data_IF_989013720950
#
_entry.id   IF_989013720950
#
_cell.length_a   1.000
_cell.length_b   1.000
_cell.length_c   1.000
_cell.angle_alpha   90.00
_cell.angle_beta   90.00
_cell.angle_gamma   90.00
#
_symmetry.space_group_name_H-M   'P 1'
#
loop_
_entity.id
_entity.type
_entity.pdbx_description
1 polymer ?
#
# COMPACT_ATOMS: atom_id res chain seq x y z
N UNK A 1 -39.57 1.60 3.11
CA UNK A 1 -38.26 1.92 2.49
C UNK A 1 -37.02 1.61 2.51
N UNK A 2 -36.47 0.68 1.16
CA UNK A 2 -35.51 0.12 1.81
C UNK A 2 -34.42 1.49 1.07
N UNK A 3 -33.31 1.45 1.87
CA UNK A 3 -32.65 2.89 1.45
C UNK A 3 -31.40 1.80 1.17
N UNK A 4 -31.14 2.48 -0.59
CA UNK A 4 -29.94 1.04 -1.07
C UNK A 4 -28.52 1.45 -0.41
N UNK A 5 -28.00 0.27 -0.31
CA UNK A 5 -26.59 0.62 -0.38
C UNK A 5 -26.11 1.60 -0.78
N UNK A 6 -25.22 2.95 0.50
CA UNK A 6 -24.28 3.93 -0.85
C UNK A 6 -23.84 3.49 -1.98
N UNK A 7 -23.61 4.80 -2.74
CA UNK A 7 -22.45 4.37 -4.01
C UNK A 7 -20.87 4.02 -3.35
N UNK A 8 -20.48 4.43 -2.27
CA UNK A 8 -19.65 4.40 -1.32
C UNK A 8 -19.32 2.34 -1.03
N UNK A 9 -20.00 2.35 -0.62
CA UNK A 9 -20.51 0.96 -0.34
C UNK A 9 -20.10 -0.42 -1.14
N UNK A 10 -20.94 0.33 -2.38
CA UNK A 10 -20.97 -0.55 -3.35
C UNK A 10 -19.42 -0.92 -4.28
N UNK A 11 -18.92 0.40 -4.45
CA UNK A 11 -17.45 0.28 -5.19
C UNK A 11 -16.60 -0.74 -3.83
N UNK A 12 -16.45 -0.53 -2.62
CA UNK A 12 -15.70 -1.60 -1.51
C UNK A 12 -15.97 -2.69 -2.10
N UNK A 13 -17.18 -3.31 -1.90
CA UNK A 13 -17.90 -4.72 -2.42
C UNK A 13 -17.34 -5.39 -3.74
N UNK A 14 -17.52 -4.19 -5.04
CA UNK A 14 -17.14 -4.48 -6.36
C UNK A 14 -15.37 -4.90 -6.16
N UNK A 15 -14.44 -3.90 -5.19
CA UNK A 15 -13.25 -4.08 -5.02
C UNK A 15 -13.12 -5.41 -4.09
N UNK A 16 -13.01 -5.74 -3.39
CA UNK A 16 -13.40 -7.31 -2.89
C UNK A 16 -13.51 -8.34 -3.90
N UNK A 17 -14.37 -8.13 -4.15
CA UNK A 17 -14.78 -9.25 -5.69
C UNK A 17 -13.65 -8.91 -6.64
N UNK A 18 -13.03 -7.98 -7.02
CA UNK A 18 -11.65 -8.36 -7.71
C UNK A 18 -10.43 -8.51 -7.22
N UNK A 19 -10.52 -8.08 -6.05
CA UNK A 19 -9.26 -8.84 -4.77
C UNK A 19 -9.03 -10.11 -4.97
N UNK A 20 -7.85 -10.95 -4.77
CA UNK A 20 -7.57 -12.18 -4.24
C UNK A 20 -7.45 -11.84 -2.75
N UNK A 21 -8.29 -13.51 -1.98
CA UNK A 21 -7.89 -13.24 -0.87
C UNK A 21 -6.40 -13.32 0.18
N UNK A 22 -6.44 -12.18 1.02
CA UNK A 22 -5.11 -12.42 1.48
C UNK A 22 -3.82 -13.27 1.91
N UNK A 23 -4.78 -14.46 1.71
CA UNK A 23 -4.58 -15.91 2.12
C UNK A 23 -3.80 -16.69 1.30
N UNK A 24 -2.95 -15.94 -0.04
CA UNK A 24 -2.61 -16.65 -1.08
C UNK A 24 -1.43 -16.39 -0.91
N UNK A 25 -0.28 -17.86 -0.84
CA UNK A 25 0.51 -17.87 -0.01
C UNK A 25 1.37 -18.98 -1.27
N UNK A 26 1.21 -17.70 -2.70
CA UNK A 26 2.16 -18.17 -3.52
C UNK A 26 3.83 -17.68 -3.04
N UNK A 27 4.48 -18.95 -3.71
CA UNK A 27 5.92 -19.03 -3.04
C UNK A 27 7.03 -17.90 -3.75
N UNK A 28 7.67 -17.28 -3.01
CA UNK A 28 8.54 -15.90 -3.07
C UNK A 28 9.60 -16.25 -4.03
N UNK A 29 10.04 -16.17 -5.16
CA UNK A 29 10.57 -16.26 -6.36
C UNK A 29 12.05 -16.50 -5.96
N UNK A 30 12.88 -17.31 -5.80
CA UNK A 30 14.03 -17.79 -5.47
C UNK A 30 15.27 -16.53 -5.65
N UNK A 31 16.09 -16.33 -4.66
CA UNK A 31 16.66 -15.34 -4.16
C UNK A 31 16.05 -13.88 -4.12
N UNK A 32 14.84 -13.33 -4.20
CA UNK A 32 14.13 -12.50 -3.61
C UNK A 32 13.78 -12.40 -1.93
N UNK A 33 13.61 -11.19 -1.37
CA UNK A 33 13.71 -11.25 -0.37
C UNK A 33 11.64 -10.26 -0.32
N UNK A 34 11.16 -11.25 0.57
CA UNK A 34 9.47 -10.80 1.06
C UNK A 34 9.88 -9.68 1.38
N UNK A 35 8.52 -8.77 0.97
CA UNK A 35 8.48 -7.68 1.43
C UNK A 35 6.46 -7.56 1.34
N UNK A 36 6.01 -6.80 2.19
CA UNK A 36 4.53 -6.25 2.85
C UNK A 36 4.39 -4.89 2.27
N UNK A 37 3.27 -4.39 2.13
CA UNK A 37 2.88 -3.33 1.83
C UNK A 37 1.29 -3.14 1.83
N UNK A 38 0.83 -1.97 2.43
CA UNK A 38 -0.58 -1.51 2.69
C UNK A 38 -0.88 -0.27 1.42
N UNK A 39 -1.78 -1.03 0.76
CA UNK A 39 -2.16 0.38 -0.58
C UNK A 39 -3.81 1.00 0.45
N UNK A 40 -3.66 2.01 1.43
CA UNK A 40 -4.79 2.30 1.79
C UNK A 40 -5.34 3.24 1.29
N UNK A 41 -6.80 2.45 1.24
CA UNK A 41 -7.74 3.59 0.58
C UNK A 41 -8.96 3.97 1.45
N UNK A 42 -9.11 5.54 1.22
CA UNK A 42 -10.11 6.49 2.19
C UNK A 42 -11.03 7.13 1.20
N UNK A 43 -12.20 7.01 2.41
CA UNK A 43 -13.43 7.92 1.40
C UNK A 43 -13.10 9.22 2.17
N UNK A 44 -12.99 10.29 1.09
CA UNK A 44 -13.05 11.75 1.11
C UNK A 44 -14.04 13.03 0.54
N UNK A 45 -14.95 12.44 1.00
CA UNK A 45 -16.23 12.91 0.75
C UNK A 45 -16.87 12.73 -0.38
N UNK A 46 -17.08 11.47 -0.75
CA UNK A 46 -17.42 11.14 -2.14
C UNK A 46 -16.22 10.83 -3.36
N UNK A 47 -15.42 11.21 -2.86
CA UNK A 47 -14.40 10.46 -4.04
C UNK A 47 -13.27 9.43 -3.08
N UNK A 48 -13.04 8.26 -3.42
CA UNK A 48 -11.75 8.13 -3.13
C UNK A 48 -10.59 8.23 -3.12
N UNK A 49 -9.79 7.97 -2.32
CA UNK A 49 -8.25 8.76 -2.23
C UNK A 49 -7.36 7.49 -1.93
N UNK A 50 -6.17 7.26 -2.40
CA UNK A 50 -5.20 6.52 -1.88
C UNK A 50 -3.68 6.83 -0.94
N UNK A 51 -3.74 6.64 0.24
CA UNK A 51 -2.86 7.46 1.09
C UNK A 51 -1.80 6.84 1.02
N UNK A 52 -0.73 7.62 0.89
CA UNK A 52 0.67 7.46 0.12
C UNK A 52 1.67 8.58 1.45
N UNK A 53 2.88 7.86 1.22
CA UNK A 53 4.15 8.67 2.25
C UNK A 53 5.11 8.61 1.31
N UNK A 54 5.73 9.96 1.33
CA UNK A 54 7.06 10.64 1.20
C UNK A 54 8.28 9.87 2.19
N UNK A 55 9.11 9.32 2.07
CA UNK A 55 10.42 9.02 3.18
C UNK A 55 11.09 9.98 3.10
N UNK A 56 11.81 10.81 4.24
CA UNK A 56 12.95 11.61 4.06
C UNK A 56 13.95 11.28 3.84
N UNK A 57 14.46 12.29 3.72
CA UNK A 57 16.64 12.51 3.05
C UNK A 57 17.18 11.94 3.81
N UNK A 58 16.70 11.68 5.34
CA UNK A 58 17.90 10.63 5.82
C UNK A 58 17.89 9.00 6.03
N UNK A 59 16.77 8.86 5.10
CA UNK A 59 17.06 6.89 5.24
C UNK A 59 18.19 6.62 4.42
N UNK A 60 18.79 5.70 4.42
CA UNK A 60 20.23 5.32 4.03
C UNK A 60 20.00 4.81 2.29
N UNK A 61 17.81 4.60 2.30
CA UNK A 61 17.57 4.03 0.54
C UNK A 61 16.41 4.59 0.53
N UNK A 62 16.09 4.66 -0.69
CA UNK A 62 14.77 5.23 -0.75
C UNK A 62 14.75 7.15 -0.54
N UNK A 63 15.65 7.51 -0.70
CA UNK A 63 15.67 8.92 0.20
C UNK A 63 14.61 9.75 -1.12
N UNK A 64 13.33 10.50 -0.12
CA UNK A 64 13.12 11.64 -0.69
C UNK A 64 11.83 10.72 -1.61
N UNK A 65 11.50 9.36 -1.52
CA UNK A 65 10.68 8.65 -2.67
C UNK A 65 9.05 8.52 -2.26
N UNK A 66 8.36 8.65 -2.97
CA UNK A 66 6.80 8.28 -2.89
C UNK A 66 6.79 6.88 -2.60
N UNK A 67 6.15 6.66 -1.58
CA UNK A 67 5.39 5.05 -1.59
C UNK A 67 4.52 4.85 -0.40
N UNK A 68 4.38 3.44 -0.96
CA UNK A 68 3.21 2.83 0.34
C UNK A 68 3.57 2.71 1.62
N UNK A 69 2.60 2.64 2.60
CA UNK A 69 3.76 1.92 3.85
C UNK A 69 4.07 0.44 3.93
N UNK A 70 4.97 0.20 4.58
CA UNK A 70 5.56 -1.15 4.16
C UNK A 70 6.80 -1.44 4.12
N UNK A 71 7.33 -2.74 4.41
CA UNK A 71 8.73 -3.07 4.35
C UNK A 71 9.12 -4.56 4.26
N UNK A 72 10.32 -4.70 4.69
CA UNK A 72 11.00 -5.78 4.74
C UNK A 72 10.09 -7.05 5.63
N UNK A 73 9.87 -8.30 5.12
CA UNK A 73 9.21 -8.85 6.25
C UNK A 73 10.14 -9.55 7.39
N UNK A 74 10.20 -9.48 8.19
CA UNK A 74 11.06 -9.40 9.81
C UNK A 74 10.73 -10.90 10.31
N UNK A 75 11.72 -11.90 10.70
CA UNK A 75 11.67 -13.22 11.26
C UNK A 75 10.13 -13.50 12.15
N UNK A 76 9.79 -12.65 13.24
CA UNK A 76 8.73 -12.74 13.79
C UNK A 76 7.63 -12.41 13.42
N UNK A 77 7.21 -11.98 12.01
CA UNK A 77 6.41 -11.53 11.29
C UNK A 77 5.14 -12.95 10.99
N UNK A 78 4.32 -12.96 11.46
CA UNK A 78 3.54 -14.66 11.01
C UNK A 78 3.35 -14.60 9.24
N UNK A 79 3.22 -13.33 9.36
CA UNK A 79 3.11 -13.95 7.53
C UNK A 79 3.12 -11.92 7.03
N UNK A 80 2.87 -11.86 5.50
CA UNK A 80 3.18 -10.69 5.03
C UNK A 80 2.38 -9.68 5.39
N UNK A 81 0.56 -10.06 5.73
CA UNK A 81 0.34 -9.12 5.91
C UNK A 81 0.42 -8.26 7.85
N UNK A 82 0.67 -9.53 8.08
CA UNK A 82 1.14 -9.43 9.49
C UNK A 82 2.63 -8.44 9.52
N UNK A 83 3.46 -8.25 8.32
CA UNK A 83 4.64 -7.42 7.76
C UNK A 83 3.85 -6.05 7.27
N UNK A 84 3.16 -6.30 6.52
CA UNK A 84 2.33 -4.42 6.36
C UNK A 84 2.21 -3.62 7.58
N UNK A 85 0.91 -4.83 7.77
CA UNK A 85 0.35 -4.06 9.32
C UNK A 85 1.15 -3.47 10.31
N UNK A 86 2.20 -3.87 10.96
CA UNK A 86 3.39 -3.13 11.62
C UNK A 86 3.98 -2.60 11.08
N UNK A 87 4.56 -2.41 9.68
CA UNK A 87 5.12 -1.63 9.22
C UNK A 87 4.31 -0.18 9.26
N UNK A 88 3.39 -0.18 8.67
CA UNK A 88 2.14 1.06 8.66
C UNK A 88 1.74 1.62 10.22
N UNK A 89 1.75 0.71 11.16
CA UNK A 89 1.55 1.02 12.35
C UNK A 89 2.89 2.13 12.95
N UNK A 90 3.84 1.38 13.12
CA UNK A 90 5.26 2.36 12.82
C UNK A 90 5.53 3.15 12.28
N UNK A 91 5.46 3.26 10.79
CA UNK A 91 5.64 4.82 9.67
C UNK A 91 4.55 5.46 10.19
N UNK A 92 3.14 4.80 10.47
CA UNK A 92 2.20 6.28 10.35
C UNK A 92 1.11 5.79 11.02
N UNK A 93 1.44 5.26 12.22
CA UNK A 93 0.42 4.91 13.23
C UNK A 93 -0.93 4.12 12.82
N UNK A 94 -0.99 3.73 11.40
CA UNK A 94 -2.33 2.74 11.14
C UNK A 94 -2.57 1.74 12.17
N UNK A 95 -3.39 1.82 13.06
CA UNK A 95 -3.64 0.51 13.21
C UNK A 95 -4.35 -0.23 12.93
N UNK A 96 -4.18 -1.33 13.49
CA UNK A 96 -4.84 -2.89 12.22
C UNK A 96 -6.53 -2.69 13.09
N UNK A 97 -7.03 -2.43 14.37
CA UNK A 97 -8.06 -2.41 14.69
C UNK A 97 -9.00 -1.81 13.75
N UNK A 98 -8.18 -0.32 13.28
CA UNK A 98 -8.85 0.65 12.28
C UNK A 98 -9.07 0.49 11.02
N UNK A 99 -8.88 -0.53 10.43
CA UNK A 99 -8.33 -0.93 9.19
C UNK A 99 -9.06 -2.32 8.38
N UNK A 100 -9.71 -2.02 7.34
CA UNK A 100 -11.11 -3.02 6.87
C UNK A 100 -10.15 -3.83 5.65
N UNK A 101 -9.57 -5.10 5.91
CA UNK A 101 -8.83 -5.76 4.69
C UNK A 101 -9.98 -6.04 3.73
N UNK A 102 -9.83 -5.38 2.15
CA UNK A 102 -10.23 -5.39 0.97
C UNK A 102 -9.75 -6.85 0.22
N UNK A 103 -8.28 -7.33 0.39
CA UNK A 103 -8.15 -8.24 -0.26
C UNK A 103 -6.40 -8.32 -1.09
N UNK A 104 -5.60 -8.49 -1.66
CA UNK A 104 -4.40 -8.93 -2.27
C UNK A 104 -4.42 -8.12 -3.60
N UNK A 105 -3.48 -7.69 -3.87
CA UNK A 105 -3.16 -7.96 -5.18
C UNK A 105 -1.43 -8.84 -5.85
N UNK A 106 -1.55 -9.05 -6.85
CA UNK A 106 -0.62 -9.77 -7.19
C UNK A 106 0.86 -9.46 -7.09
N UNK A 107 1.45 -10.44 -6.16
CA UNK A 107 3.16 -10.06 -6.30
C UNK A 107 3.88 -9.11 -7.17
N UNK A 108 4.69 -8.15 -6.78
CA UNK A 108 5.40 -7.80 -7.60
C UNK A 108 7.23 -7.83 -7.40
N UNK A 109 7.67 -8.41 -8.36
CA UNK A 109 9.52 -8.51 -8.03
C UNK A 109 9.62 -6.83 -8.73
N UNK A 110 10.71 -6.82 -7.95
CA UNK A 110 11.48 -5.69 -7.63
C UNK A 110 13.20 -5.56 -8.47
N UNK A 111 13.16 -4.54 -9.29
CA UNK A 111 14.67 -4.73 -9.40
C UNK A 111 15.48 -4.49 -8.18
N UNK A 112 15.16 -4.16 -6.83
CA UNK A 112 15.71 -3.86 -6.25
C UNK A 112 15.91 -5.41 -5.01
N UNK A 113 15.23 -6.33 -5.54
CA UNK A 113 15.59 -7.88 -4.98
C UNK A 113 14.58 -8.14 -3.44
N UNK A 114 13.37 -7.48 -4.17
CA UNK A 114 12.05 -7.85 -3.15
C UNK A 114 10.96 -7.89 -4.38
N UNK A 115 10.19 -9.13 -3.57
CA UNK A 115 8.91 -9.40 -4.06
C UNK A 115 7.77 -8.84 -3.13
N UNK A 116 7.34 -7.89 -3.48
CA UNK A 116 6.19 -7.24 -2.81
C UNK A 116 5.25 -7.56 -2.99
N UNK A 117 4.60 -8.03 -2.01
CA UNK A 117 3.07 -8.34 -1.68
C UNK A 117 2.16 -6.61 -1.13
N UNK A 118 1.14 -6.60 -2.21
CA UNK A 118 0.04 -5.38 -2.02
C UNK A 118 -0.85 -6.02 -1.33
N UNK A 119 -1.51 -5.51 -0.34
CA UNK A 119 -3.09 -5.91 0.12
C UNK A 119 -3.54 -4.11 0.35
N UNK A 120 -4.75 -3.96 -0.11
CA UNK A 120 -5.69 -3.47 -0.25
C UNK A 120 -6.36 -2.84 0.74
N UNK A 121 -6.73 -2.19 1.65
CA UNK A 121 -7.39 -1.73 2.55
C UNK A 121 -7.79 -0.47 3.03
N UNK A 122 -9.14 -0.54 3.41
CA UNK A 122 -10.13 0.53 3.90
C UNK A 122 -9.90 1.42 5.02
N UNK A 123 -9.06 2.16 5.30
CA UNK A 123 -9.18 3.22 6.31
C UNK A 123 -10.36 4.02 6.89
N UNK A 124 -9.99 4.62 7.69
CA UNK A 124 -10.95 5.57 8.42
C UNK A 124 -10.99 6.78 7.73
N UNK A 125 -12.28 7.14 7.54
CA UNK A 125 -12.30 8.79 6.73
C UNK A 125 -11.60 10.38 7.75
N UNK A 126 -11.63 9.30 8.83
CA UNK A 126 -10.91 10.62 9.84
C UNK A 126 -9.47 9.72 10.39
N UNK A 127 -8.82 9.21 9.63
CA UNK A 127 -7.80 8.62 10.51
C UNK A 127 -6.78 9.75 10.23
N UNK A 128 -6.25 9.52 11.57
CA UNK A 128 -4.78 10.59 11.87
C UNK A 128 -3.75 9.97 12.03
N UNK A 129 -2.31 10.51 10.98
CA UNK A 129 -1.29 9.90 10.75
C UNK A 129 -0.61 10.06 11.68
N UNK A 130 0.59 9.56 12.19
CA UNK A 130 1.85 10.01 13.27
C UNK A 130 2.74 9.28 12.62
N UNK A 131 3.60 10.33 12.06
CA UNK A 131 4.79 9.58 11.62
C UNK A 131 5.57 9.40 12.34
N UNK A 132 6.23 8.29 12.36
CA UNK A 132 7.49 7.62 13.12
C UNK A 132 8.65 9.54 13.19
N UNK A 133 8.42 9.67 12.39
CA UNK A 133 9.42 11.78 12.36
C UNK A 133 11.13 11.03 11.74
N UNK A 134 11.34 9.87 11.20
CA UNK A 134 12.68 9.54 10.84
C UNK A 134 12.89 8.95 9.59
N UNK A 135 12.07 8.19 9.39
CA UNK A 135 11.55 7.72 8.23
C UNK A 135 10.56 8.05 6.93
N UNK A 136 9.27 8.69 7.92
CA UNK A 136 8.51 9.29 6.86
C UNK A 136 8.41 10.79 7.15
N UNK A 137 8.37 11.49 5.99
CA UNK A 137 8.58 13.27 5.90
C UNK A 137 6.78 13.67 6.55
N UNK A 138 6.46 12.93 5.70
CA UNK A 138 4.80 13.24 4.81
C UNK A 138 4.08 12.30 4.95
N UNK A 139 2.35 12.66 4.96
CA UNK A 139 1.67 11.70 4.30
C UNK A 139 0.91 12.63 3.31
N UNK A 140 0.28 12.40 2.39
CA UNK A 140 -0.66 12.95 1.43
C UNK A 140 -1.66 12.35 0.44
N UNK A 141 -2.65 12.43 0.03
CA UNK A 141 -3.80 11.46 -0.44
C UNK A 141 -3.72 11.95 -2.15
N UNK A 142 -4.13 11.09 -2.86
CA UNK A 142 -3.65 10.91 -4.30
C UNK A 142 -5.35 10.69 -4.61
N UNK A 143 -6.22 11.33 -5.42
CA UNK A 143 -7.40 10.77 -5.97
C UNK A 143 -6.80 9.37 -6.77
N UNK A 144 -7.87 8.72 -6.53
CA UNK A 144 -8.05 6.94 -6.95
C UNK A 144 -7.99 7.45 -8.76
N UNK A 145 -8.54 7.70 -8.96
CA UNK A 145 -8.51 8.26 -10.67
C UNK A 145 -7.39 8.68 -11.33
N UNK A 146 -6.77 9.58 -10.22
CA UNK A 146 -5.07 9.90 -11.04
C UNK A 146 -4.51 8.63 -11.71
N UNK A 147 -4.49 7.16 -11.03
CA UNK A 147 -4.35 6.26 -11.15
C UNK A 147 -4.25 5.32 -12.35
N UNK A 148 -5.91 5.87 -13.02
CA UNK A 148 -6.33 5.44 -13.71
C UNK A 148 -6.34 5.77 -15.28
N UNK A 149 -6.17 7.45 -15.09
CA UNK A 149 -5.75 7.95 -15.71
C UNK A 149 -4.66 8.00 -17.00
N UNK A 150 -4.41 6.83 -18.02
CA UNK A 150 -3.26 6.40 -18.30
C UNK A 150 -2.45 8.12 -19.45
N UNK A 151 -3.33 8.80 -19.46
CA UNK A 151 -2.18 10.46 -20.09
C UNK A 151 -1.94 11.09 -19.55
N UNK A 152 -1.88 10.89 -18.11
CA UNK A 152 -0.82 11.84 -16.96
C UNK A 152 0.63 10.49 -16.97
N UNK A 153 0.75 9.96 -17.73
CA UNK A 153 2.00 8.63 -17.49
C UNK A 153 2.60 9.01 -18.75
N UNK A 154 4.27 9.03 -18.30
CA UNK A 154 4.70 8.97 -19.32
C UNK A 154 5.86 7.39 -19.09
N UNK A 155 5.79 6.98 -20.26
CA UNK A 155 7.05 5.57 -19.93
C UNK A 155 8.22 6.09 -20.33
N UNK A 156 9.34 6.10 -19.94
CA UNK A 156 10.80 5.85 -19.95
C UNK A 156 11.73 4.93 -19.55
N UNK A 157 12.53 4.48 -20.08
CA UNK A 157 13.85 3.21 -20.19
C UNK A 157 14.42 3.84 -19.36
N UNK A 158 15.29 3.28 -18.15
CA UNK A 158 16.50 3.71 -17.32
C UNK A 158 17.02 2.23 -17.21
N UNK A 159 18.40 2.28 -16.72
CA UNK A 159 19.51 1.35 -16.55
C UNK A 159 19.26 1.30 -14.87
N UNK A 160 19.08 0.21 -14.41
CA UNK A 160 19.36 0.45 -12.74
C UNK A 160 20.61 -0.74 -12.80
N UNK A 161 21.83 -0.64 -12.15
CA UNK A 161 23.18 -0.96 -11.70
C UNK A 161 23.89 -2.10 -12.78
N UNK A 162 23.54 -1.53 -14.03
CA UNK A 162 23.73 -1.89 -15.26
C UNK A 162 23.27 -2.77 -16.05
N UNK A 163 21.80 -3.31 -15.27
CA UNK A 163 20.02 -4.18 -16.04
C UNK A 163 19.64 -2.87 -16.77
N UNK A 164 19.21 -2.98 -17.82
CA UNK A 164 17.96 -2.41 -18.64
C UNK A 164 16.85 -2.60 -17.59
#
# INVERSE_FOLDING_TARGET
MKRGIPAMERFFAALRGALSPAATSEPVPPGLRSAGVLVPLRDSGGEITVTLARRTERVPHHKGQICFPGGSRDTGDLDLLATAMREAEEELGIRGADVELLGAMERVPTVTGFCIQPFVVRIPRDARFHLDGFEMAETFDAPLSAFTDFSRYRAASTTFLGKP
#
